data_IF_132001962002
#
_entry.id   IF_132001962002
#
_cell.length_a   1.000
_cell.length_b   1.000
_cell.length_c   1.000
_cell.angle_alpha   90.00
_cell.angle_beta   90.00
_cell.angle_gamma   90.00
#
_symmetry.space_group_name_H-M   'P 1'
#
loop_
_entity.id
_entity.type
_entity.pdbx_description
1 polymer ?
#
# COMPACT_ATOMS: atom_id res chain seq x y z
N UNK A 1 38.44 -36.31 -26.35
CA UNK A 1 39.14 -35.66 -25.65
C UNK A 1 38.40 -34.63 -24.14
N UNK A 2 37.98 -34.78 -23.49
CA UNK A 2 37.21 -34.54 -23.27
C UNK A 2 37.73 -32.86 -21.93
N UNK A 3 37.09 -31.99 -22.15
CA UNK A 3 37.57 -30.52 -21.61
C UNK A 3 37.01 -30.27 -20.44
N UNK A 4 37.25 -31.02 -18.95
CA UNK A 4 37.07 -30.52 -17.87
C UNK A 4 36.58 -28.97 -17.72
N UNK A 5 37.90 -27.86 -18.10
CA UNK A 5 37.43 -26.54 -18.59
C UNK A 5 36.01 -25.94 -18.86
N UNK A 6 35.88 -26.39 -19.72
CA UNK A 6 34.40 -26.22 -20.35
C UNK A 6 33.35 -26.85 -20.12
N UNK A 7 33.25 -28.09 -19.04
CA UNK A 7 32.72 -28.30 -18.54
C UNK A 7 32.01 -27.99 -17.14
N UNK A 8 33.60 -27.14 -16.50
CA UNK A 8 33.33 -26.27 -15.25
C UNK A 8 32.53 -24.82 -15.40
N UNK A 9 33.05 -24.27 -16.82
CA UNK A 9 32.28 -22.96 -17.15
C UNK A 9 30.98 -23.46 -17.46
N UNK A 10 30.15 -24.25 -18.27
CA UNK A 10 29.15 -24.37 -18.62
C UNK A 10 27.89 -24.97 -17.11
N UNK A 11 28.95 -25.75 -15.67
CA UNK A 11 28.32 -25.81 -15.00
C UNK A 11 28.21 -24.46 -13.91
N UNK A 12 29.27 -23.58 -13.94
CA UNK A 12 28.95 -22.48 -13.77
C UNK A 12 28.15 -21.06 -13.89
N UNK A 13 28.46 -20.95 -15.46
CA UNK A 13 26.91 -20.18 -15.79
C UNK A 13 25.32 -21.08 -15.43
N UNK A 14 25.37 -22.17 -15.62
CA UNK A 14 23.96 -22.67 -14.79
C UNK A 14 23.88 -22.30 -13.82
N UNK A 15 24.86 -22.41 -12.68
CA UNK A 15 24.20 -22.52 -11.67
C UNK A 15 24.11 -20.48 -11.35
N UNK A 16 24.36 -19.97 -11.79
CA UNK A 16 24.62 -18.41 -12.14
C UNK A 16 23.60 -18.37 -12.79
N UNK A 17 22.69 -18.69 -13.63
CA UNK A 17 21.31 -18.30 -13.73
C UNK A 17 20.05 -18.64 -13.31
N UNK A 18 20.37 -20.29 -12.75
CA UNK A 18 19.16 -20.30 -11.88
C UNK A 18 19.07 -19.41 -10.53
N UNK A 19 20.77 -18.91 -10.05
CA UNK A 19 20.74 -17.63 -8.58
C UNK A 19 19.86 -16.83 -9.10
N UNK A 20 20.20 -16.52 -10.55
CA UNK A 20 19.45 -14.73 -11.02
C UNK A 20 17.66 -14.93 -11.00
N UNK A 21 17.61 -16.03 -11.76
CA UNK A 21 15.89 -16.67 -11.74
C UNK A 21 15.69 -16.26 -10.38
N UNK A 22 15.93 -17.21 -9.59
CA UNK A 22 15.42 -17.05 -8.00
C UNK A 22 15.66 -15.67 -7.11
N UNK A 23 16.18 -14.88 -8.12
CA UNK A 23 16.54 -13.49 -7.14
C UNK A 23 15.67 -12.55 -7.86
N UNK A 24 15.36 -12.87 -9.15
CA UNK A 24 13.58 -12.06 -9.75
C UNK A 24 12.56 -12.56 -9.23
N UNK A 25 12.45 -14.06 -9.11
CA UNK A 25 11.04 -14.72 -8.38
C UNK A 25 11.09 -14.24 -6.62
N UNK A 26 11.85 -14.21 -6.21
CA UNK A 26 11.84 -13.83 -4.66
C UNK A 26 11.82 -11.92 -4.69
N UNK A 27 12.13 -11.04 -5.70
CA UNK A 27 12.00 -9.86 -5.85
C UNK A 27 10.48 -9.49 -5.92
N UNK A 28 10.03 -10.36 -7.20
CA UNK A 28 8.72 -10.42 -7.70
C UNK A 28 7.61 -10.61 -6.79
N UNK A 29 7.54 -11.60 -5.92
CA UNK A 29 7.23 -12.18 -4.61
C UNK A 29 7.20 -10.89 -3.59
N UNK A 30 7.71 -10.67 -3.10
CA UNK A 30 8.49 -9.05 -2.39
C UNK A 30 7.56 -8.04 -2.72
N UNK A 31 7.52 -7.46 -4.29
CA UNK A 31 6.81 -6.52 -4.77
C UNK A 31 5.51 -6.73 -4.82
N UNK A 32 4.89 -7.51 -5.41
CA UNK A 32 3.17 -7.36 -4.79
C UNK A 32 2.82 -8.03 -3.45
N UNK A 33 3.63 -8.40 -2.92
CA UNK A 33 3.10 -8.55 -1.24
C UNK A 33 3.06 -7.00 -0.87
N UNK A 34 4.15 -6.58 -1.06
CA UNK A 34 4.35 -4.56 -0.32
C UNK A 34 3.38 -3.77 -1.03
N UNK A 35 2.87 -3.73 -2.60
CA UNK A 35 2.00 -3.21 -3.26
C UNK A 35 0.77 -3.82 -2.73
N UNK A 36 0.60 -4.94 -2.75
CA UNK A 36 -0.98 -4.98 -2.12
C UNK A 36 -1.59 -4.93 -0.12
N UNK A 37 0.09 -4.74 0.47
CA UNK A 37 -0.11 -4.19 1.66
C UNK A 37 -0.26 -2.81 2.02
N UNK A 38 0.08 -1.53 0.82
CA UNK A 38 0.21 -0.46 1.04
C UNK A 38 -0.93 -0.35 -0.08
N UNK A 39 -2.23 -0.79 -1.05
CA UNK A 39 -2.66 -0.90 -1.69
C UNK A 39 -3.62 -0.71 -0.98
N UNK A 40 -3.65 -1.75 0.48
CA UNK A 40 -5.01 -2.21 1.46
C UNK A 40 -4.77 -1.01 2.45
N UNK A 41 -3.79 -0.54 2.81
CA UNK A 41 -3.39 0.69 3.83
C UNK A 41 -4.08 1.91 3.01
N UNK A 42 -3.80 2.22 1.66
CA UNK A 42 -4.32 3.40 1.02
C UNK A 42 -5.92 3.56 1.46
N UNK A 43 -6.16 1.88 0.89
CA UNK A 43 -7.44 2.12 0.53
C UNK A 43 -8.91 2.07 2.12
N UNK A 44 -8.17 1.69 3.22
CA UNK A 44 -8.19 1.69 4.10
C UNK A 44 -8.60 3.06 5.00
N UNK A 45 -7.52 3.95 4.94
CA UNK A 45 -7.07 5.55 4.79
C UNK A 45 -8.02 5.96 4.37
N UNK A 46 -8.74 6.08 2.84
CA UNK A 46 -9.76 6.43 2.03
C UNK A 46 -11.13 6.44 2.49
N UNK A 47 -11.14 5.12 3.11
CA UNK A 47 -12.64 4.77 3.52
C UNK A 47 -12.72 5.19 4.67
N UNK A 48 -11.84 5.41 5.36
CA UNK A 48 -11.76 6.22 6.62
C UNK A 48 -12.48 7.54 6.32
N UNK A 49 -11.48 8.11 5.74
CA UNK A 49 -11.67 10.10 5.49
C UNK A 49 -13.22 10.22 4.56
N UNK A 50 -13.61 9.07 3.42
CA UNK A 50 -15.03 9.36 3.04
C UNK A 50 -15.79 8.86 3.83
N UNK A 51 -16.25 8.54 4.82
CA UNK A 51 -16.56 7.48 6.06
C UNK A 51 -16.94 8.69 7.33
N UNK A 52 -15.92 9.56 7.51
CA UNK A 52 -15.77 10.79 8.34
C UNK A 52 -16.50 12.11 7.59
N UNK A 53 -16.19 12.34 5.99
CA UNK A 53 -16.99 13.07 5.42
C UNK A 53 -18.21 13.48 5.29
N UNK A 54 -18.75 11.25 4.89
CA UNK A 54 -20.24 11.40 4.85
C UNK A 54 -20.83 11.61 6.18
N UNK A 55 -20.12 11.45 7.88
CA UNK A 55 -20.71 11.59 8.84
C UNK A 55 -21.08 13.28 9.27
N UNK A 56 -19.60 14.47 9.04
CA UNK A 56 -19.96 15.85 8.87
C UNK A 56 -21.02 15.89 8.08
N UNK A 57 -21.26 15.19 7.34
CA UNK A 57 -22.38 16.06 6.14
C UNK A 57 -24.12 15.69 6.48
N UNK A 58 -23.82 14.48 7.06
CA UNK A 58 -25.13 14.40 7.77
C UNK A 58 -25.50 15.21 8.71
N UNK A 59 -24.29 15.50 9.70
CA UNK A 59 -24.31 16.24 11.24
C UNK A 59 -24.87 18.20 10.96
N UNK A 60 -24.02 18.32 9.94
CA UNK A 60 -24.18 19.57 8.83
C UNK A 60 -25.82 20.16 9.21
N UNK A 61 -26.09 18.60 7.91
CA UNK A 61 -27.86 18.82 7.90
C UNK A 61 -28.79 18.20 8.75
N UNK A 62 -28.44 17.68 9.73
CA UNK A 62 -29.31 17.49 11.02
C UNK A 62 -29.20 19.10 11.70
N UNK A 63 -29.16 20.01 11.49
CA UNK A 63 -28.32 21.45 12.02
C UNK A 63 -27.70 21.39 12.91
N UNK A 64 -26.36 20.65 13.24
CA UNK A 64 -25.44 20.64 14.29
C UNK A 64 -24.29 21.90 14.04
N UNK A 65 -24.30 22.37 15.27
CA UNK A 65 -23.17 23.75 15.07
C UNK A 65 -21.75 23.38 14.46
N UNK A 66 -20.71 23.67 13.77
CA UNK A 66 -19.14 23.25 13.38
C UNK A 66 -18.83 22.79 14.95
N UNK A 67 -18.40 23.81 15.77
CA UNK A 67 -18.28 23.51 16.91
C UNK A 67 -18.39 21.93 17.49
N UNK A 68 -19.66 21.97 17.76
CA UNK A 68 -20.49 20.51 18.13
C UNK A 68 -19.77 19.32 17.28
N UNK A 69 -19.57 19.71 15.90
CA UNK A 69 -19.12 18.18 15.15
C UNK A 69 -17.61 17.94 15.53
N UNK A 70 -17.17 19.56 15.88
CA UNK A 70 -15.20 19.17 16.08
C UNK A 70 -14.87 18.65 17.02
N UNK A 71 -15.63 18.75 18.26
CA UNK A 71 -15.89 17.98 19.05
C UNK A 71 -16.38 16.36 19.13
N UNK A 72 -17.03 16.09 18.65
CA UNK A 72 -17.91 14.60 18.27
C UNK A 72 -16.95 14.06 17.71
N UNK A 73 -16.34 14.32 16.24
CA UNK A 73 -15.24 13.43 15.61
C UNK A 73 -13.97 13.94 16.56
N UNK A 74 -13.51 14.83 16.86
CA UNK A 74 -12.11 14.86 17.28
C UNK A 74 -11.22 15.54 16.33
N UNK A 75 -11.98 17.08 15.36
CA UNK A 75 -11.65 17.39 14.57
C UNK A 75 -11.06 18.57 14.56
N UNK A 76 -10.39 19.13 13.76
CA UNK A 76 -10.07 20.55 13.63
C UNK A 76 -11.49 21.57 13.07
N UNK A 77 -11.69 22.20 12.97
CA UNK A 77 -12.19 23.25 12.52
C UNK A 77 -12.53 23.60 10.75
N UNK A 78 -10.93 23.87 10.82
CA UNK A 78 -10.55 23.53 8.95
C UNK A 78 -11.11 22.19 8.29
N UNK A 79 -10.58 21.34 9.16
CA UNK A 79 -10.78 19.82 7.97
C UNK A 79 -12.79 19.67 8.72
N UNK A 80 -13.63 20.12 9.04
CA UNK A 80 -14.39 20.25 8.92
C UNK A 80 -15.33 20.91 7.70
N UNK A 81 -14.51 22.12 7.90
CA UNK A 81 -14.98 23.25 6.72
C UNK A 81 -14.79 22.44 5.13
N UNK A 82 -13.32 21.67 5.38
CA UNK A 82 -13.06 20.85 4.16
C UNK A 82 -14.22 20.02 3.61
N UNK A 83 -15.12 19.41 4.20
CA UNK A 83 -15.68 18.37 4.13
C UNK A 83 -17.19 18.87 3.91
N UNK A 84 -17.36 20.23 4.01
CA UNK A 84 -18.60 21.04 3.19
C UNK A 84 -18.48 20.41 2.12
#
# INVERSE_FOLDING_TARGET
IFNQDMYDERRRKGELEAALEEGMERGMKKGLAEGEARGREEGKAEGRAEGKAEAVKKMLAAGMDIEQICAIMEMSREEVERME
#
